data_IF_508800125926
#
_entry.id   IF_508800125926
#
_cell.length_a   1.000
_cell.length_b   1.000
_cell.length_c   1.000
_cell.angle_alpha   90.00
_cell.angle_beta   90.00
_cell.angle_gamma   90.00
#
_symmetry.space_group_name_H-M   'P 1'
#
loop_
_entity.id
_entity.type
_entity.pdbx_description
1 polymer ?
#
# COMPACT_ATOMS: atom_id res chain seq x y z
N UNK A 1 -14.44 9.00 15.65
CA UNK A 1 -14.14 7.79 15.67
C UNK A 1 -13.28 7.28 17.24
N UNK A 2 -14.13 6.55 17.83
CA UNK A 2 -14.15 6.09 19.29
C UNK A 2 -12.64 4.87 19.10
N UNK A 3 -11.80 5.29 19.46
CA UNK A 3 -10.89 4.59 19.96
C UNK A 3 -11.12 3.34 20.54
N UNK A 4 -11.07 1.78 20.43
CA UNK A 4 -11.78 1.11 21.23
C UNK A 4 -10.08 -0.08 21.08
N UNK A 5 -9.32 0.08 22.27
CA UNK A 5 -7.92 -0.36 22.43
C UNK A 5 -8.00 -2.40 22.50
N UNK A 6 -9.00 -2.53 22.39
CA UNK A 6 -9.33 -4.48 23.07
C UNK A 6 -9.24 -5.09 21.99
N UNK A 7 -9.74 -4.47 20.96
CA UNK A 7 -9.97 -5.54 19.41
C UNK A 7 -8.57 -5.61 18.73
N UNK A 8 -7.34 -5.84 19.64
CA UNK A 8 -6.88 -7.13 19.18
C UNK A 8 -6.48 -8.59 18.56
N UNK A 9 -7.27 -8.53 17.65
CA UNK A 9 -6.75 -10.50 17.26
C UNK A 9 -5.66 -10.73 17.28
N UNK A 10 -5.30 -11.90 17.34
CA UNK A 10 -4.00 -12.48 17.93
C UNK A 10 -3.45 -12.40 16.03
N UNK A 11 -4.43 -12.38 15.42
CA UNK A 11 -4.11 -11.99 13.89
C UNK A 11 -3.58 -10.99 13.11
N UNK A 12 -3.86 -10.30 14.17
CA UNK A 12 -2.93 -8.39 13.73
C UNK A 12 -1.48 -8.73 14.51
N UNK A 13 -0.87 -9.81 15.57
CA UNK A 13 -0.03 -9.41 16.10
C UNK A 13 1.19 -10.08 14.76
N UNK A 14 0.46 -11.02 13.77
CA UNK A 14 1.55 -11.15 13.05
C UNK A 14 1.23 -10.52 11.47
N UNK A 15 0.76 -10.17 11.26
CA UNK A 15 -0.04 -9.17 10.06
C UNK A 15 1.36 -7.89 10.04
N UNK A 16 1.53 -7.79 8.63
CA UNK A 16 2.77 -7.11 8.16
C UNK A 16 2.06 -5.72 6.89
N UNK A 17 1.97 -4.28 7.41
CA UNK A 17 1.21 -3.68 6.21
C UNK A 17 2.09 -2.87 5.17
N UNK A 18 2.06 -2.60 4.21
CA UNK A 18 2.46 -1.61 2.88
C UNK A 18 1.62 -0.52 2.94
N UNK A 19 2.11 0.58 3.09
CA UNK A 19 1.73 1.70 2.11
C UNK A 19 2.11 2.06 1.23
N UNK A 20 1.76 2.56 0.59
CA UNK A 20 2.24 2.39 -1.17
C UNK A 20 2.22 4.15 -1.09
N UNK A 21 3.34 5.03 -2.01
CA UNK A 21 2.48 6.16 -2.07
C UNK A 21 1.51 6.18 -3.47
N UNK A 22 0.63 7.32 -3.45
CA UNK A 22 -0.19 7.50 -4.67
C UNK A 22 0.37 7.47 -5.82
N UNK A 23 -0.64 6.83 -6.55
CA UNK A 23 -0.73 6.27 -7.80
C UNK A 23 -1.23 7.18 -8.96
N UNK A 24 0.01 8.33 -9.55
CA UNK A 24 -0.53 9.11 -10.38
C UNK A 24 0.17 9.03 -11.75
N UNK A 25 -0.61 9.98 -12.70
CA UNK A 25 0.38 9.94 -14.07
C UNK A 25 -0.65 9.06 -15.08
N UNK A 26 -1.82 8.65 -14.77
CA UNK A 26 -2.65 7.22 -15.53
C UNK A 26 -1.96 6.02 -15.44
N UNK A 27 -1.12 5.69 -14.18
CA UNK A 27 -0.19 4.56 -13.98
C UNK A 27 -0.55 2.77 -14.71
N UNK A 28 -0.55 2.59 -15.80
CA UNK A 28 -1.22 1.57 -16.41
C UNK A 28 0.06 -0.07 -16.69
N UNK A 29 0.75 0.13 -15.65
CA UNK A 29 2.16 -1.09 -15.72
C UNK A 29 1.36 -2.14 -15.15
N UNK A 30 0.46 -2.93 -15.62
CA UNK A 30 -0.12 -4.02 -14.66
C UNK A 30 0.75 -5.21 -14.13
N UNK A 31 1.74 -5.50 -15.41
CA UNK A 31 3.02 -6.59 -14.73
C UNK A 31 3.82 -6.20 -14.15
N UNK A 32 4.55 -5.04 -13.90
CA UNK A 32 5.42 -4.59 -12.82
C UNK A 32 3.93 -4.45 -11.23
N UNK A 33 2.90 -4.19 -11.38
CA UNK A 33 2.07 -4.36 -10.26
C UNK A 33 2.35 -5.61 -9.55
N UNK A 34 1.56 -6.13 -10.45
CA UNK A 34 1.63 -7.70 -10.01
C UNK A 34 2.93 -8.01 -9.62
N UNK A 35 4.52 -8.47 -10.10
CA UNK A 35 5.48 -8.33 -9.46
C UNK A 35 5.72 -7.10 -8.27
N UNK A 36 5.24 -6.26 -8.29
CA UNK A 36 5.31 -5.61 -7.02
C UNK A 36 4.16 -6.28 -5.63
N UNK A 37 3.50 -6.64 -5.93
CA UNK A 37 2.26 -7.39 -5.47
C UNK A 37 2.81 -8.83 -4.58
N UNK A 38 3.13 -9.78 -5.61
CA UNK A 38 3.75 -10.73 -5.31
C UNK A 38 5.27 -10.64 -4.73
N UNK A 39 5.90 -10.31 -4.73
CA UNK A 39 7.17 -9.28 -4.18
C UNK A 39 6.99 -9.79 -2.75
N UNK A 40 6.01 -8.87 -2.44
CA UNK A 40 6.07 -8.57 -0.96
C UNK A 40 4.77 -9.31 -0.43
N UNK A 41 4.57 -10.26 -0.89
CA UNK A 41 3.61 -11.16 -0.53
C UNK A 41 4.44 -12.22 -0.12
N UNK A 42 5.34 -12.73 -1.06
CA UNK A 42 6.48 -13.40 -0.68
C UNK A 42 7.57 -13.05 0.76
N UNK A 43 7.78 -11.92 1.01
CA UNK A 43 8.17 -11.39 2.23
C UNK A 43 7.42 -10.86 3.30
N UNK A 44 6.25 -11.78 3.35
CA UNK A 44 5.15 -11.73 4.30
C UNK A 44 4.20 -10.83 4.66
N UNK A 45 4.28 -9.69 3.74
CA UNK A 45 3.23 -8.61 3.75
C UNK A 45 1.88 -9.19 3.37
N UNK A 46 0.90 -9.04 4.93
CA UNK A 46 -0.51 -9.52 4.22
C UNK A 46 -1.44 -8.34 3.85
N UNK A 47 -1.25 -7.33 4.26
CA UNK A 47 -1.96 -5.85 3.92
C UNK A 47 -1.49 -5.23 2.72
N UNK A 48 -1.48 -4.30 1.67
CA UNK A 48 -1.05 -3.53 1.54
C UNK A 48 -2.22 -2.93 0.85
N UNK A 49 -1.97 -1.14 1.07
CA UNK A 49 -2.78 0.01 0.35
C UNK A 49 -2.12 0.86 -0.44
N UNK A 50 -2.86 1.06 -1.16
CA UNK A 50 -2.66 1.68 -2.69
C UNK A 50 -3.82 3.20 -2.61
N UNK A 51 -3.13 4.19 -2.96
CA UNK A 51 -4.08 5.09 -3.09
C UNK A 51 -4.31 5.99 -4.57
N UNK A 52 -5.29 5.67 -5.28
CA UNK A 52 -5.79 5.69 -6.55
C UNK A 52 -6.10 7.67 -6.72
N UNK A 53 -4.58 8.37 -7.39
CA UNK A 53 -5.07 9.35 -7.82
C UNK A 53 -5.54 9.39 -9.43
N UNK A 54 -4.37 8.72 -10.21
CA UNK A 54 -5.28 7.94 -11.66
C UNK A 54 -4.03 6.81 -11.90
N UNK A 55 -4.94 6.35 -12.14
CA UNK A 55 -4.64 4.82 -12.94
C UNK A 55 -4.90 4.24 -14.40
N UNK A 56 -4.65 3.80 -14.75
CA UNK A 56 -4.91 3.01 -16.00
C UNK A 56 -5.96 1.62 -16.10
N UNK A 57 -6.61 1.30 -17.06
CA UNK A 57 -7.64 0.54 -16.83
C UNK A 57 -6.96 -0.70 -16.46
N UNK A 58 -5.75 -1.25 -17.18
CA UNK A 58 -4.91 -2.35 -16.86
C UNK A 58 -4.80 -3.02 -15.55
N UNK A 59 -4.10 -1.74 -14.73
CA UNK A 59 -3.71 -1.63 -13.52
C UNK A 59 -5.03 -1.16 -12.19
N UNK A 60 -6.17 -0.57 -13.28
CA UNK A 60 -7.55 -0.97 -12.56
C UNK A 60 -8.06 -2.41 -12.56
N UNK A 61 -7.94 -2.86 -13.42
CA UNK A 61 -8.13 -4.29 -13.55
C UNK A 61 -7.99 -5.25 -12.65
N UNK A 62 -6.39 -5.52 -12.47
CA UNK A 62 -5.87 -6.30 -11.52
C UNK A 62 -6.16 -5.78 -10.20
N UNK A 63 -6.05 -4.25 -9.53
CA UNK A 63 -6.75 -4.07 -8.25
C UNK A 63 -8.22 -4.63 -8.02
N UNK A 64 -8.90 -4.53 -9.02
CA UNK A 64 -10.38 -4.67 -8.97
C UNK A 64 -10.40 -6.77 -8.31
N UNK A 65 -9.09 -7.11 -9.42
CA UNK A 65 -9.84 -8.26 -9.29
C UNK A 65 -8.82 -8.99 -7.90
N UNK A 66 -7.78 -8.31 -7.76
CA UNK A 66 -6.89 -8.87 -6.19
C UNK A 66 -7.51 -8.36 -5.31
N UNK A 67 -9.28 -6.81 -5.14
CA UNK A 67 -9.80 -6.86 -3.63
C UNK A 67 -10.98 -7.76 -3.94
N UNK A 68 -11.11 -8.59 -4.71
CA UNK A 68 -12.43 -9.71 -4.81
C UNK A 68 -12.39 -10.95 -3.50
N UNK A 69 -12.99 -11.00 -2.57
CA UNK A 69 -12.90 -11.69 -1.19
C UNK A 69 -12.54 -12.99 -1.76
N UNK A 70 -13.09 -13.71 -2.45
CA UNK A 70 -11.91 -15.12 -2.88
C UNK A 70 -10.90 -15.06 -3.10
N UNK A 71 -10.36 -14.01 -3.84
CA UNK A 71 -8.93 -14.05 -4.11
C UNK A 71 -7.90 -13.64 -3.02
N UNK A 72 -8.58 -13.17 -2.36
CA UNK A 72 -7.77 -12.46 -1.26
C UNK A 72 -7.99 -13.47 0.14
N UNK A 73 -8.76 -14.61 0.41
CA UNK A 73 -9.06 -15.45 1.29
C UNK A 73 -7.75 -16.69 0.41
N UNK A 74 -8.29 -16.43 -0.58
CA UNK A 74 -6.99 -17.84 -1.23
C UNK A 74 -5.34 -17.60 -1.02
N UNK A 75 -5.12 -16.15 -1.52
CA UNK A 75 -4.10 -15.70 -1.59
C UNK A 75 -3.29 -15.04 0.10
N UNK A 76 -4.35 -15.00 1.22
CA UNK A 76 -4.03 -14.33 2.75
C UNK A 76 -3.16 -13.16 2.31
N UNK A 77 -3.83 -12.48 1.12
CA UNK A 77 -3.37 -10.64 1.01
C UNK A 77 -4.75 -10.01 0.95
N UNK A 78 -4.51 -8.80 1.60
CA UNK A 78 -5.80 -8.11 1.82
C UNK A 78 -5.03 -6.81 1.12
N UNK A 79 -5.87 -6.53 -0.15
CA UNK A 79 -5.37 -5.42 -1.25
C UNK A 79 -6.53 -4.06 -0.63
N UNK A 80 -6.27 -2.94 -0.81
CA UNK A 80 -7.09 -2.22 -0.57
C UNK A 80 -6.58 -0.48 -1.34
N UNK A 81 -7.87 0.04 -1.94
CA UNK A 81 -7.33 0.91 -3.07
C UNK A 81 -8.34 1.92 -2.65
N UNK A 82 -7.96 3.09 -2.41
CA UNK A 82 -8.63 4.23 -1.79
C UNK A 82 -8.49 5.14 -3.08
N UNK A 83 -9.23 5.89 -3.07
CA UNK A 83 -9.38 7.16 -3.82
C UNK A 83 -8.86 8.43 -3.51
N UNK A 84 -7.98 9.02 -4.04
CA UNK A 84 -7.03 9.88 -4.08
C UNK A 84 -7.15 11.46 -4.59
N UNK A 85 -8.20 11.90 -4.44
CA UNK A 85 -8.26 13.00 -4.91
C UNK A 85 -8.04 14.37 -4.32
N UNK A 86 -7.23 15.24 -4.23
CA UNK A 86 -6.55 16.52 -3.20
C UNK A 86 -7.68 17.67 -3.98
N UNK A 87 -8.42 18.10 -3.44
CA UNK A 87 -9.04 19.64 -3.60
C UNK A 87 -8.11 21.03 -3.70
N UNK A 88 -7.35 20.56 -4.86
CA UNK A 88 -6.42 21.95 -5.26
C UNK A 88 -5.85 21.88 -6.94
N UNK A 89 -6.23 23.13 -7.04
CA UNK A 89 -6.23 23.17 -8.64
C UNK A 89 -5.02 22.80 -9.26
N UNK A 90 -3.53 22.68 -8.66
CA UNK A 90 -2.58 22.54 -9.11
C UNK A 90 -2.04 21.20 -8.60
N UNK A 91 -1.55 20.10 -9.03
CA UNK A 91 -0.78 19.22 -8.42
C UNK A 91 0.95 19.73 -8.32
N UNK A 92 1.32 20.65 -9.08
CA UNK A 92 1.97 21.39 -8.86
C UNK A 92 2.53 22.41 -7.45
N UNK A 93 1.24 22.60 -7.01
CA UNK A 93 1.24 23.19 -5.53
C UNK A 93 1.81 22.55 -4.38
N UNK A 94 1.32 21.28 -4.80
CA UNK A 94 1.54 19.68 -3.54
C UNK A 94 2.73 19.25 -3.65
N UNK A 95 3.60 19.02 -3.45
CA UNK A 95 4.85 18.58 -3.59
C UNK A 95 4.56 17.46 -3.49
N UNK A 96 5.16 16.31 -4.35
CA UNK A 96 4.98 14.71 -4.47
C UNK A 96 3.58 14.31 -3.92
N UNK A 97 2.34 14.76 -4.69
CA UNK A 97 1.19 14.18 -4.46
C UNK A 97 0.94 14.30 -3.25
N UNK A 98 0.66 15.06 -2.49
CA UNK A 98 0.72 14.73 -0.70
C UNK A 98 1.35 13.37 -0.07
N UNK A 99 2.20 13.32 -0.90
CA UNK A 99 2.82 11.55 -0.53
C UNK A 99 2.77 11.57 0.91
N UNK A 100 2.94 12.29 1.57
CA UNK A 100 3.19 12.22 3.35
C UNK A 100 1.84 11.87 3.98
N UNK A 101 0.78 13.04 3.63
CA UNK A 101 -0.92 12.76 4.27
C UNK A 101 -1.18 11.08 3.59
N UNK A 102 -0.84 10.57 2.26
CA UNK A 102 -1.57 9.38 1.96
C UNK A 102 -0.56 8.91 3.13
N UNK A 103 0.42 8.47 3.48
CA UNK A 103 1.29 7.55 3.93
C UNK A 103 0.67 7.74 5.64
N UNK A 104 0.66 9.04 6.15
CA UNK A 104 0.21 9.06 7.70
C UNK A 104 -1.30 9.06 7.56
N UNK A 105 -2.08 8.83 6.38
CA UNK A 105 -3.85 8.04 6.87
C UNK A 105 -3.56 6.91 6.43
N UNK A 106 -2.55 6.25 5.69
CA UNK A 106 -2.51 4.67 5.90
C UNK A 106 -1.98 4.16 6.99
N UNK A 107 -1.07 4.70 7.56
CA UNK A 107 -0.93 4.43 9.00
C UNK A 107 -1.69 4.47 10.10
N UNK A 108 -2.55 5.52 10.03
CA UNK A 108 -3.67 5.08 10.70
C UNK A 108 -4.52 4.03 10.95
N UNK A 109 -4.54 3.76 9.45
CA UNK A 109 -5.87 3.03 8.83
C UNK A 109 -5.15 1.09 9.41
N UNK A 110 -4.32 1.39 9.50
CA UNK A 110 -3.20 0.02 10.08
C UNK A 110 -3.44 -0.07 11.34
N UNK A 111 -3.94 0.73 12.32
CA UNK A 111 -3.54 0.86 13.53
C UNK A 111 -4.82 -0.32 14.41
N UNK A 112 -3.77 -1.10 15.05
CA UNK A 112 -5.20 -2.22 15.55
C UNK A 112 -5.12 -3.41 14.30
N UNK A 113 -4.41 -3.02 13.18
CA UNK A 113 -4.99 -3.97 12.30
C UNK A 113 -3.61 -5.07 11.67
N UNK A 114 -2.15 -4.69 11.75
CA UNK A 114 -0.95 -4.82 11.06
C UNK A 114 0.52 -4.63 12.66
N UNK A 115 0.92 -5.78 12.88
CA UNK A 115 2.05 -5.24 14.23
C UNK A 115 2.82 -4.16 13.35
N UNK A 116 3.26 -4.43 11.94
CA UNK A 116 4.71 -3.27 11.43
C UNK A 116 3.68 -2.94 10.15
N UNK A 117 4.08 -1.59 9.37
CA UNK A 117 3.49 -1.21 8.82
C UNK A 117 5.25 -0.49 7.85
N UNK A 118 5.56 -0.83 6.44
CA UNK A 118 6.47 -0.22 6.15
C UNK A 118 6.00 0.63 4.67
N UNK A 119 6.64 1.54 4.30
CA UNK A 119 6.30 2.69 3.92
C UNK A 119 7.17 2.57 2.54
N UNK A 120 6.15 2.72 0.78
CA UNK A 120 7.41 2.43 0.38
C UNK A 120 6.85 3.22 -0.86
N UNK A 121 8.09 3.74 -1.49
CA UNK A 121 8.07 4.82 -2.75
C UNK A 121 8.15 3.99 -3.53
N UNK A 122 7.28 3.94 -4.51
CA UNK A 122 7.71 2.84 -6.39
C UNK A 122 8.45 3.67 -6.83
N UNK A 123 9.34 3.69 -7.09
CA UNK A 123 10.58 4.10 -8.49
C UNK A 123 9.89 3.13 -9.27
N UNK A 124 9.88 3.85 -10.35
CA UNK A 124 9.20 2.99 -11.96
C UNK A 124 10.61 2.46 -12.62
N UNK A 125 11.53 2.66 -11.84
CA UNK A 125 12.66 1.53 -12.14
C UNK A 125 12.97 0.14 -11.74
N UNK A 126 12.72 -1.15 -12.10
CA UNK A 126 13.28 -2.10 -11.97
C UNK A 126 13.57 -2.79 -10.20
N UNK A 127 12.58 -3.85 -10.17
CA UNK A 127 12.50 -4.35 -9.30
C UNK A 127 13.93 -5.18 -8.25
N UNK A 128 14.88 -5.48 -9.57
CA UNK A 128 16.04 -6.12 -8.80
C UNK A 128 17.06 -4.97 -8.08
N UNK A 129 16.75 -3.44 -7.77
CA UNK A 129 17.44 -2.63 -7.20
C UNK A 129 16.92 -2.32 -6.01
N UNK A 130 15.94 -2.59 -5.50
CA UNK A 130 15.13 -2.77 -4.74
C UNK A 130 15.68 -3.81 -3.18
N UNK A 131 16.34 -4.98 -3.59
CA UNK A 131 16.83 -6.23 -2.40
C UNK A 131 17.95 -5.31 -1.84
N UNK A 132 18.82 -4.69 -2.87
CA UNK A 132 19.98 -4.00 -2.01
C UNK A 132 19.47 -2.45 -1.24
N UNK A 133 18.46 -2.39 -1.33
CA UNK A 133 17.84 -0.96 -0.37
C UNK A 133 16.98 -1.48 0.98
N UNK A 134 16.41 -2.74 0.71
CA UNK A 134 15.72 -2.92 1.55
C UNK A 134 16.56 -3.42 2.81
N UNK A 135 17.93 -3.95 2.56
CA UNK A 135 18.49 -3.67 4.23
C UNK A 135 19.02 -2.60 4.64
N UNK A 136 18.42 -1.31 3.98
CA UNK A 136 18.61 0.20 5.00
C UNK A 136 17.31 1.11 5.30
N UNK A 137 16.17 0.09 4.87
CA UNK A 137 14.99 0.99 5.10
C UNK A 137 14.57 0.16 6.84
N UNK A 138 14.96 1.06 7.50
CA UNK A 138 14.60 0.52 9.09
C UNK A 138 13.19 1.09 9.03
N UNK A 139 12.61 -0.60 9.80
CA UNK A 139 10.94 -0.71 10.09
C UNK A 139 10.77 0.43 11.56
N UNK A 140 10.70 1.54 10.57
CA UNK A 140 10.01 2.26 12.05
C UNK A 140 8.37 2.53 11.95
N UNK A 141 7.72 1.71 13.26
CA UNK A 141 6.80 1.72 13.91
C UNK A 141 6.73 0.98 15.00
N UNK A 142 7.20 0.72 15.90
CA UNK A 142 6.27 0.05 17.46
C UNK A 142 4.67 0.78 17.41
N UNK A 143 3.61 0.05 16.90
CA UNK A 143 2.06 0.43 17.73
C UNK A 143 2.11 -0.48 18.90
#
# INVERSE_FOLDING_TARGET
VQFNPEERTESANTAFGLCVKPLYGGYNRALWMLEFINFYQLLGITHITFYNHSIGPDVDKVLNHLMKEDVRKKKGLTVRVLPWALPVESQMKIRTEAQFSALNDCNLQFINRVKYAAMVVRTQTQTLYTLSKLCRFRIWMNF
#
